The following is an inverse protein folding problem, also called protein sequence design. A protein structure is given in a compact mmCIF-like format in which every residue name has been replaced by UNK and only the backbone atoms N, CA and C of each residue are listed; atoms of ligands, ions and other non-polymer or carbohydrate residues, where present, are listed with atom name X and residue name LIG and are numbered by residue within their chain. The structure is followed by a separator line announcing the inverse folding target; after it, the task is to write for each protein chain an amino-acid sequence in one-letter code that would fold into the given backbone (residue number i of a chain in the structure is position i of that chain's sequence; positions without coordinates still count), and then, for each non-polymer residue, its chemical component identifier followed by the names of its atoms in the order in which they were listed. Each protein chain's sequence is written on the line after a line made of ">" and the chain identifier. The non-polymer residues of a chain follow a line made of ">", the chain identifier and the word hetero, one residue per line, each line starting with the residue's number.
data_IF_308030964140
#
_entry.id   IF_308030964140
#
_cell.length_a   1.000
_cell.length_b   1.000
_cell.length_c   1.000
_cell.angle_alpha   90.00
_cell.angle_beta   90.00
_cell.angle_gamma   90.00
#
_symmetry.space_group_name_H-M   'P 1'
#
loop_
_entity.id
_entity.type
_entity.pdbx_description
1 polymer ?
#
# COMPACT_ATOMS: atom_id res chain seq x y z
N UNK A 1 -17.36 5.92 0.97
CA UNK A 1 -16.51 6.61 1.07
C UNK A 1 -15.47 5.82 0.15
N UNK A 2 -15.68 6.78 -1.33
CA UNK A 2 -13.94 6.91 -1.99
C UNK A 2 -12.49 6.93 -1.40
N UNK A 3 -11.45 6.29 -1.44
CA UNK A 3 -10.25 6.76 -1.10
C UNK A 3 -9.18 5.63 -2.23
N UNK A 4 -8.32 6.88 -2.04
CA UNK A 4 -6.84 6.81 -3.08
C UNK A 4 -5.75 5.99 -1.98
N UNK A 5 -5.39 4.87 -2.98
CA UNK A 5 -4.65 3.67 -2.40
C UNK A 5 -2.92 3.92 -3.05
N UNK A 6 -2.39 3.92 -1.85
CA UNK A 6 -0.87 3.85 -2.61
C UNK A 6 -0.31 2.88 -1.82
N UNK A 7 0.80 2.43 -2.33
CA UNK A 7 1.99 1.58 -2.01
C UNK A 7 2.42 1.83 -0.95
N UNK A 8 2.22 0.87 0.66
CA UNK A 8 2.98 1.35 1.75
C UNK A 8 4.07 0.43 2.27
N UNK A 9 4.38 -0.27 1.34
CA UNK A 9 5.68 -1.05 0.95
C UNK A 9 6.89 0.08 2.02
N UNK A 10 7.71 -0.15 3.07
CA UNK A 10 8.59 0.74 3.82
C UNK A 10 10.19 0.28 2.65
N UNK A 11 10.90 1.07 2.40
CA UNK A 11 11.76 0.96 1.81
C UNK A 11 12.99 2.27 2.12
N UNK A 12 13.93 2.39 1.58
CA UNK A 12 14.66 3.75 2.27
C UNK A 12 15.33 4.24 0.76
N UNK A 13 15.09 5.32 1.07
CA UNK A 13 15.88 6.46 -0.27
C UNK A 13 17.24 5.92 -0.44
N UNK A 14 17.71 7.09 -1.61
CA UNK A 14 18.88 6.89 -1.55
C UNK A 14 20.53 7.73 -0.57
N UNK A 15 19.00 7.89 0.31
CA UNK A 15 20.38 8.63 1.38
C UNK A 15 19.84 7.88 2.87
N UNK A 16 19.20 6.95 2.67
CA UNK A 16 18.93 5.83 4.08
C UNK A 16 17.54 6.58 4.65
N UNK A 17 17.29 7.24 4.30
CA UNK A 17 15.91 7.98 5.11
C UNK A 17 15.03 6.52 5.36
N UNK A 18 14.01 6.55 5.97
CA UNK A 18 12.76 5.64 5.62
C UNK A 18 11.60 6.71 4.68
N UNK A 19 11.07 5.59 3.96
CA UNK A 19 10.17 6.17 2.87
C UNK A 19 9.22 4.61 2.51
N UNK A 20 8.34 5.27 1.97
CA UNK A 20 7.30 4.38 1.83
C UNK A 20 7.75 3.82 0.01
N UNK A 21 7.35 2.85 -0.57
CA UNK A 21 6.97 2.93 -2.21
C UNK A 21 6.36 3.78 -2.54
N UNK A 22 5.13 4.26 -2.47
CA UNK A 22 4.36 5.40 -2.98
C UNK A 22 3.74 5.54 -3.94
N UNK A 23 3.82 4.01 -4.48
CA UNK A 23 3.16 4.49 -6.20
C UNK A 23 1.81 4.32 -6.16
N UNK A 24 0.91 4.97 -6.68
CA UNK A 24 -0.37 4.96 -6.73
C UNK A 24 -1.05 3.70 -7.24
N UNK A 25 -2.19 3.34 -6.56
CA UNK A 25 -2.54 1.75 -6.78
C UNK A 25 -4.19 2.14 -7.02
N UNK A 26 -4.71 2.98 -7.09
CA UNK A 26 -6.07 3.26 -7.16
C UNK A 26 -6.86 3.84 -6.65
N UNK A 27 -8.50 3.79 -7.22
CA UNK A 27 -9.18 4.48 -6.33
C UNK A 27 -10.16 3.27 -5.52
N UNK A 28 -10.78 3.49 -4.18
CA UNK A 28 -11.16 2.02 -3.65
C UNK A 28 -12.20 2.59 -3.47
N UNK A 29 -13.62 1.75 -2.73
CA UNK A 29 -14.52 2.23 -1.64
C UNK A 29 -14.94 0.38 -0.95
N UNK A 30 -14.70 0.91 0.28
CA UNK A 30 -15.36 -0.28 0.97
C UNK A 30 -13.82 -0.96 1.16
N UNK A 31 -13.83 -2.43 1.22
CA UNK A 31 -12.51 -3.13 1.47
C UNK A 31 -11.89 -3.54 0.14
N UNK A 32 -10.96 -3.50 0.27
CA UNK A 32 -10.18 -3.39 -0.68
C UNK A 32 -8.39 -4.64 -0.54
N UNK A 33 -8.08 -5.22 -1.81
CA UNK A 33 -6.94 -5.30 -1.66
C UNK A 33 -6.00 -5.22 -3.19
N UNK A 34 -4.71 -4.29 -3.29
CA UNK A 34 -4.57 -4.08 -4.50
C UNK A 34 -2.74 -4.48 -4.43
N UNK A 35 -2.54 -4.35 -5.72
CA UNK A 35 -0.92 -5.27 -5.86
C UNK A 35 -0.56 -4.28 -6.28
N UNK A 36 0.98 -3.49 -5.82
CA UNK A 36 1.85 -2.93 -6.57
C UNK A 36 2.70 -3.52 -7.33
N UNK A 37 2.64 -3.60 -8.81
CA UNK A 37 3.04 -3.82 -9.78
C UNK A 37 4.57 -3.80 -9.85
N UNK A 38 5.04 -2.89 -9.15
CA UNK A 38 6.85 -2.05 -9.13
C UNK A 38 7.39 -3.20 -7.82
N UNK A 39 6.63 -3.67 -6.42
CA UNK A 39 6.76 -4.23 -5.71
C UNK A 39 6.61 -5.83 -5.31
N UNK A 40 5.39 -6.08 -5.88
CA UNK A 40 4.84 -7.07 -5.57
C UNK A 40 4.12 -7.30 -4.48
N UNK A 41 3.99 -6.20 -3.54
CA UNK A 41 3.19 -6.00 -2.49
C UNK A 41 1.84 -5.78 -2.77
N UNK A 42 0.99 -6.35 -1.94
CA UNK A 42 -0.49 -6.33 -1.56
C UNK A 42 -0.74 -5.43 -0.46
N UNK A 43 -1.68 -4.50 -1.00
CA UNK A 43 -2.08 -3.02 0.15
C UNK A 43 -3.03 -3.63 0.43
N UNK A 44 -3.67 -4.15 1.74
CA UNK A 44 -4.52 -4.38 1.96
C UNK A 44 -5.59 -3.32 3.51
N UNK A 45 -6.62 -3.18 2.97
CA UNK A 45 -7.72 -1.89 4.05
C UNK A 45 -8.95 -1.73 3.84
N UNK A 46 -9.31 -1.11 3.82
CA UNK A 46 -11.14 -0.37 4.27
C UNK A 46 -11.18 0.77 4.01
N UNK A 47 -11.85 1.34 3.18
CA UNK A 47 -12.13 3.12 2.87
C UNK A 47 -12.95 3.55 3.99
N UNK A 48 -13.48 2.50 4.65
CA UNK A 48 -14.14 3.37 5.90
C UNK A 48 -13.57 3.19 6.92
N UNK A 49 -12.42 2.98 7.15
CA UNK A 49 -11.70 2.68 8.19
C UNK A 49 -10.26 3.93 7.75
N UNK A 50 -9.49 4.24 9.19
CA UNK A 50 -8.75 5.13 8.91
C UNK A 50 -7.10 4.39 8.55
N UNK A 51 -6.85 5.36 7.21
CA UNK A 51 -5.40 5.06 6.20
C UNK A 51 -4.26 4.20 7.16
N UNK A 52 -4.66 4.45 8.53
CA UNK A 52 -3.47 4.19 9.89
C UNK A 52 -3.61 3.04 9.82
N UNK A 53 -5.02 1.87 9.74
CA UNK A 53 -5.09 0.78 10.07
C UNK A 53 -4.57 -0.03 8.16
N UNK A 54 -4.60 0.49 7.44
CA UNK A 54 -4.27 -0.14 6.34
C UNK A 54 -2.44 -0.63 5.95
N UNK A 55 -2.32 -1.97 5.22
CA UNK A 55 -1.33 -2.73 5.70
C UNK A 55 -0.63 -3.16 4.05
N UNK A 56 0.50 -3.17 3.69
CA UNK A 56 1.33 -3.80 2.55
C UNK A 56 2.07 -5.10 3.06
N UNK A 57 1.66 -6.26 2.47
CA UNK A 57 2.62 -7.03 2.89
C UNK A 57 2.83 -8.06 1.27
N UNK A 58 3.84 -8.75 1.68
CA UNK A 58 4.47 -9.52 0.42
C UNK A 58 3.59 -10.23 -0.33
N UNK A 59 3.42 -10.40 -1.46
CA UNK A 59 2.46 -11.40 -2.31
C UNK A 59 2.85 -12.69 -2.16
N UNK A 60 4.19 -12.86 -2.17
CA UNK A 60 4.91 -14.06 -2.13
C UNK A 60 5.49 -14.21 -0.90
N UNK A 61 5.03 -15.60 -0.06
CA UNK A 61 5.71 -16.33 0.95
C UNK A 61 6.57 -16.91 0.73
N UNK A 62 7.72 -16.83 1.43
CA UNK A 62 9.15 -18.52 0.88
C UNK A 62 9.10 -19.25 2.86
#
# INVERSE_FOLDING_TARGET
>A
MIAKVRCKRPRKDENGNPCDCGRYLGEVEGKFSLLCPLCHWITIGDSNLSKDTWVSVPKFKN
#
